data_IF_834102939483
#
_entry.id   IF_834102939483
#
_cell.length_a   1.000
_cell.length_b   1.000
_cell.length_c   1.000
_cell.angle_alpha   90.00
_cell.angle_beta   90.00
_cell.angle_gamma   90.00
#
_symmetry.space_group_name_H-M   'P 1'
#
loop_
_entity.id
_entity.type
_entity.pdbx_description
1 polymer ?
#
# COMPACT_ATOMS: atom_id res chain seq x y z
N UNK A 1 30.04 4.12 -10.39
CA UNK A 1 29.30 3.78 -9.63
C UNK A 1 29.94 2.42 -8.49
N UNK A 2 29.96 2.14 -7.04
CA UNK A 2 31.03 1.60 -6.38
C UNK A 2 30.84 0.00 -6.30
N UNK A 3 31.46 -0.99 -6.76
CA UNK A 3 31.23 -2.26 -6.97
C UNK A 3 30.84 -3.11 -5.86
N UNK A 4 30.47 -2.03 -4.77
CA UNK A 4 29.33 -2.85 -3.56
C UNK A 4 27.82 -2.75 -3.97
N UNK A 5 27.32 -1.60 -4.44
CA UNK A 5 25.92 -1.26 -4.51
C UNK A 5 25.63 -2.34 -6.03
N UNK A 6 26.46 -2.67 -6.83
CA UNK A 6 26.34 -3.48 -7.98
C UNK A 6 25.75 -5.16 -7.34
N UNK A 7 26.28 -5.71 -6.65
CA UNK A 7 26.27 -6.81 -5.79
C UNK A 7 24.93 -6.98 -4.99
N UNK A 8 25.13 -6.07 -4.03
CA UNK A 8 23.71 -5.70 -3.27
C UNK A 8 22.29 -5.66 -4.72
N UNK A 9 22.36 -5.72 -5.40
CA UNK A 9 21.19 -5.50 -6.80
C UNK A 9 21.12 -7.08 -7.14
N UNK A 10 21.89 -7.56 -6.97
CA UNK A 10 21.48 -9.06 -7.14
C UNK A 10 20.75 -9.89 -6.36
N UNK A 11 21.27 -9.54 -5.23
CA UNK A 11 21.00 -10.24 -4.06
C UNK A 11 19.67 -9.61 -3.99
N UNK A 12 19.41 -8.30 -3.63
CA UNK A 12 18.01 -7.73 -3.77
C UNK A 12 16.67 -8.41 -4.55
N UNK A 13 17.39 -9.04 -5.83
CA UNK A 13 16.60 -8.85 -7.31
C UNK A 13 16.20 -10.57 -6.88
N UNK A 14 16.97 -11.38 -6.20
CA UNK A 14 16.70 -12.93 -6.02
C UNK A 14 15.53 -13.00 -4.72
N UNK A 15 16.24 -12.10 -3.48
CA UNK A 15 15.35 -12.37 -2.69
C UNK A 15 14.06 -11.31 -3.11
N UNK A 16 13.17 -10.50 -3.81
CA UNK A 16 12.80 -9.43 -4.03
C UNK A 16 11.62 -11.24 -5.16
N UNK A 17 12.27 -11.67 -6.02
CA UNK A 17 11.46 -12.83 -6.44
C UNK A 17 11.18 -13.92 -5.57
N UNK A 18 11.94 -14.51 -4.55
CA UNK A 18 11.65 -15.41 -4.09
C UNK A 18 10.50 -14.74 -2.69
N UNK A 19 10.97 -13.45 -2.83
CA UNK A 19 9.66 -13.10 -1.53
C UNK A 19 8.11 -12.97 -2.58
N UNK A 20 8.08 -12.72 -3.44
CA UNK A 20 7.07 -12.66 -4.50
C UNK A 20 6.76 -14.42 -4.69
N UNK A 21 7.28 -14.81 -5.07
CA UNK A 21 6.88 -16.45 -5.18
C UNK A 21 6.34 -16.86 -3.66
N UNK A 22 6.47 -16.53 -2.16
CA UNK A 22 6.44 -17.06 -0.69
C UNK A 22 5.15 -16.52 -1.00
N UNK A 23 4.90 -14.94 -1.51
CA UNK A 23 3.43 -14.29 -1.10
C UNK A 23 2.55 -14.92 -2.05
N UNK A 24 2.66 -15.88 -3.17
CA UNK A 24 1.68 -16.16 -3.79
C UNK A 24 1.08 -17.39 -3.27
N UNK A 25 2.19 -18.19 -2.80
CA UNK A 25 2.15 -19.44 -1.98
C UNK A 25 1.07 -19.36 -0.62
N UNK A 26 1.50 -18.54 -0.34
CA UNK A 26 0.39 -18.36 0.95
C UNK A 26 0.02 -17.02 1.35
N UNK A 27 -1.20 -16.58 0.52
CA UNK A 27 -1.86 -15.13 0.65
C UNK A 27 -1.94 -14.81 2.05
N UNK A 28 -2.78 -15.78 2.86
CA UNK A 28 -2.95 -15.05 4.13
C UNK A 28 -1.84 -15.10 5.31
N UNK A 29 -1.15 -15.70 4.82
CA UNK A 29 0.44 -15.27 5.88
C UNK A 29 0.66 -14.21 5.52
N UNK A 30 0.64 -13.92 4.28
CA UNK A 30 1.38 -12.43 3.78
C UNK A 30 0.55 -11.43 4.17
N UNK A 31 -0.76 -11.20 4.31
CA UNK A 31 -1.50 -11.00 4.25
C UNK A 31 -1.62 -9.70 5.98
N UNK A 32 -1.00 -11.49 6.83
CA UNK A 32 -0.52 -11.53 8.24
C UNK A 32 0.38 -10.36 8.41
N UNK A 33 1.81 -10.66 7.70
CA UNK A 33 2.69 -10.19 8.11
C UNK A 33 3.19 -8.67 7.25
N UNK A 34 2.16 -8.28 6.38
CA UNK A 34 1.30 -7.07 6.31
C UNK A 34 1.11 -6.69 7.42
N UNK A 35 -0.21 -6.83 7.90
CA UNK A 35 -0.50 -6.09 9.01
C UNK A 35 0.23 -6.09 10.24
N UNK A 36 1.16 -6.83 10.51
CA UNK A 36 2.34 -6.72 11.80
C UNK A 36 3.22 -5.77 11.10
N UNK A 37 3.74 -5.60 10.04
CA UNK A 37 4.33 -4.56 9.68
C UNK A 37 3.71 -3.30 9.67
N UNK A 38 2.56 -2.81 9.33
CA UNK A 38 1.75 -2.00 9.07
C UNK A 38 1.80 -1.37 10.72
N UNK A 39 1.41 -2.45 11.59
CA UNK A 39 1.31 -2.09 12.63
C UNK A 39 2.73 -1.66 13.29
N UNK A 40 3.88 -1.86 13.33
CA UNK A 40 4.83 -1.89 13.81
C UNK A 40 5.35 -0.14 13.48
N UNK A 41 4.74 -0.04 12.01
CA UNK A 41 5.27 1.33 11.47
C UNK A 41 4.09 2.68 11.99
N UNK A 42 3.28 1.85 12.00
CA UNK A 42 2.06 3.09 13.03
C UNK A 42 2.23 3.03 14.12
N UNK A 43 3.19 2.09 15.03
CA UNK A 43 3.44 2.33 16.25
C UNK A 43 4.61 3.47 16.31
N UNK A 44 5.43 3.16 15.26
CA UNK A 44 6.57 4.30 15.33
C UNK A 44 6.53 5.58 15.19
N UNK A 45 5.61 5.99 14.18
CA UNK A 45 4.68 6.95 13.23
C UNK A 45 3.98 7.91 14.73
N UNK A 46 3.03 6.99 15.16
CA UNK A 46 2.44 7.80 16.19
C UNK A 46 3.48 7.97 17.59
N UNK A 47 4.20 6.80 18.10
CA UNK A 47 4.85 7.77 18.98
C UNK A 47 5.55 8.52 18.63
N UNK A 48 6.47 8.80 17.37
CA UNK A 48 7.22 10.12 16.87
C UNK A 48 6.38 11.56 16.48
N UNK A 49 4.42 11.40 16.47
CA UNK A 49 4.28 12.28 16.29
C UNK A 49 3.82 12.86 17.75
N UNK A 50 3.49 12.18 18.69
CA UNK A 50 3.39 12.28 20.01
C UNK A 50 4.76 13.41 20.97
N UNK A 51 6.08 12.52 20.67
CA UNK A 51 7.33 13.09 20.69
C UNK A 51 7.45 14.70 20.14
N UNK A 52 7.10 14.93 18.69
CA UNK A 52 7.25 15.76 18.44
C UNK A 52 6.23 17.30 18.89
N UNK A 53 4.85 16.69 19.24
CA UNK A 53 3.85 17.40 19.81
C UNK A 53 4.66 18.22 21.21
N UNK A 54 5.24 16.68 21.98
CA UNK A 54 5.96 17.68 23.08
C UNK A 54 7.67 18.78 22.94
N UNK A 55 8.19 18.21 21.85
CA UNK A 55 8.92 18.91 21.37
C UNK A 55 9.45 19.72 21.08
N UNK A 56 8.12 20.18 19.95
CA UNK A 56 7.46 21.58 19.66
C UNK A 56 7.38 23.10 20.25
N UNK A 57 7.54 24.23 19.71
CA UNK A 57 7.95 25.16 20.05
C UNK A 57 6.35 25.94 20.31
N UNK A 58 5.90 25.57 18.73
CA UNK A 58 4.12 26.13 18.64
C UNK A 58 3.38 24.27 18.98
N UNK A 59 2.33 24.60 19.63
CA UNK A 59 2.12 22.90 19.90
C UNK A 59 0.14 22.74 19.68
N UNK A 60 0.56 21.98 18.15
CA UNK A 60 -0.97 21.71 17.52
C UNK A 60 -1.59 20.34 18.23
N UNK A 61 -2.98 20.78 18.48
CA UNK A 61 -3.74 19.62 19.51
C UNK A 61 -4.14 18.74 18.59
N UNK A 62 -4.08 19.13 17.17
CA UNK A 62 -4.11 18.21 16.11
C UNK A 62 -2.66 16.69 16.01
N UNK A 63 -2.23 17.44 16.45
CA UNK A 63 -0.87 16.37 16.04
C UNK A 63 -0.67 14.98 17.25
N UNK A 64 -0.90 15.73 18.66
CA UNK A 64 -1.42 14.85 19.68
C UNK A 64 -2.54 13.88 19.25
N UNK A 65 -3.57 14.23 19.29
CA UNK A 65 -4.79 13.64 18.13
C UNK A 65 -4.59 12.85 17.28
N UNK A 66 -3.62 12.86 16.08
CA UNK A 66 -3.50 12.23 15.21
C UNK A 66 -2.05 11.08 15.88
N UNK A 67 -1.20 11.52 16.87
CA UNK A 67 -0.21 10.64 17.57
C UNK A 67 -0.88 9.67 18.14
N UNK A 68 -1.39 9.15 19.20
CA UNK A 68 -2.66 9.44 19.80
C UNK A 68 -3.52 8.16 18.98
N UNK A 69 -4.27 8.61 18.11
CA UNK A 69 -5.25 7.66 17.28
C UNK A 69 -4.43 6.60 16.40
N UNK A 70 -3.54 7.03 16.23
CA UNK A 70 -2.29 6.09 15.56
C UNK A 70 -1.54 5.05 16.27
N UNK A 71 -1.44 5.49 17.58
CA UNK A 71 -0.58 4.24 18.30
C UNK A 71 -1.83 3.74 18.64
N UNK A 72 -3.50 4.06 18.99
CA UNK A 72 -4.33 3.08 19.25
C UNK A 72 -4.65 2.67 18.55
N UNK A 73 -4.89 2.95 17.20
CA UNK A 73 -4.89 1.81 15.84
C UNK A 73 -3.95 0.55 16.19
N UNK A 74 -2.68 0.70 16.01
CA UNK A 74 -1.47 0.00 16.08
C UNK A 74 -1.66 -0.89 17.37
N UNK A 75 -2.13 -0.52 18.59
CA UNK A 75 -2.38 -1.01 19.63
C UNK A 75 -3.53 -2.06 19.10
N UNK A 76 -5.04 -2.02 18.49
CA UNK A 76 -5.60 -2.95 17.86
C UNK A 76 -5.27 -3.90 17.08
N UNK A 77 -4.52 -3.36 15.99
CA UNK A 77 -3.88 -4.39 15.00
C UNK A 77 -3.27 -5.48 15.86
N UNK A 78 -2.41 -5.24 16.41
CA UNK A 78 -1.33 -6.25 17.58
C UNK A 78 -2.14 -7.20 18.19
N UNK A 79 -3.45 -5.93 18.90
CA UNK A 79 -4.64 -7.29 19.76
C UNK A 79 -5.03 -7.89 18.99
N UNK A 80 -5.37 -7.77 18.08
CA UNK A 80 -6.80 -8.39 16.89
C UNK A 80 -6.36 -9.62 16.54
N UNK A 81 -7.62 -10.46 16.51
CA UNK A 81 -8.07 -11.97 15.96
C UNK A 81 -6.80 -11.84 14.74
N UNK A 82 -6.45 -13.07 14.20
CA UNK A 82 -6.39 -13.42 12.84
C UNK A 82 -6.93 -13.00 11.87
N UNK A 83 -8.27 -12.92 12.07
CA UNK A 83 -9.37 -12.53 10.90
C UNK A 83 -9.50 -10.96 10.60
N UNK A 84 -9.07 -10.11 12.12
CA UNK A 84 -8.96 -8.76 12.11
C UNK A 84 -7.24 -8.57 10.99
N UNK A 85 -6.46 -9.21 11.40
CA UNK A 85 -5.14 -8.60 11.07
C UNK A 85 -5.07 -9.03 9.46
N UNK A 86 -6.06 -10.22 9.28
CA UNK A 86 -5.79 -10.49 7.78
C UNK A 86 -6.89 -9.31 6.40
N UNK A 87 -7.78 -9.03 7.11
CA UNK A 87 -8.71 -8.24 6.34
C UNK A 87 -8.50 -6.93 6.80
N UNK A 88 -7.89 -6.13 7.21
CA UNK A 88 -7.42 -4.94 7.69
C UNK A 88 -6.68 -4.46 6.27
N UNK A 89 -5.46 -5.01 5.90
CA UNK A 89 -4.89 -4.38 4.55
C UNK A 89 -6.20 -4.35 3.39
N UNK A 90 -6.46 -5.46 2.87
CA UNK A 90 -8.21 -5.53 2.22
C UNK A 90 -8.96 -4.33 2.31
N UNK A 91 -9.57 -3.70 3.44
CA UNK A 91 -10.09 -2.52 3.69
C UNK A 91 -9.43 -1.43 3.42
N UNK A 92 -8.15 -0.92 3.44
CA UNK A 92 -7.36 -0.09 3.15
C UNK A 92 -7.71 0.19 2.00
N UNK A 93 -7.30 -0.89 0.94
CA UNK A 93 -7.24 -0.98 -0.47
C UNK A 93 -8.99 -1.12 -1.14
N UNK A 94 -9.99 -0.97 0.01
CA UNK A 94 -11.15 -0.87 -0.65
C UNK A 94 -11.33 0.55 -0.37
N UNK A 95 -10.84 1.62 0.76
CA UNK A 95 -11.46 3.00 0.75
C UNK A 95 -10.50 3.49 0.03
N UNK A 96 -9.25 3.15 -0.50
CA UNK A 96 -8.84 3.36 -1.70
C UNK A 96 -9.08 3.90 -2.55
N UNK A 97 -9.63 2.71 -3.30
CA UNK A 97 -10.55 2.56 -4.40
C UNK A 97 -12.07 3.28 -4.27
N UNK A 98 -12.41 2.86 -3.54
CA UNK A 98 -13.74 4.20 -3.16
C UNK A 98 -13.24 5.74 -3.48
N UNK A 99 -12.18 5.99 -2.40
CA UNK A 99 -12.30 7.43 -3.00
C UNK A 99 -11.73 7.61 -4.27
N UNK A 100 -10.91 7.04 -4.50
CA UNK A 100 -9.85 7.26 -6.20
C UNK A 100 -11.43 7.31 -6.98
N UNK A 101 -12.58 6.31 -6.71
CA UNK A 101 -13.47 5.88 -7.89
C UNK A 101 -14.47 7.12 -7.79
N UNK A 102 -14.28 8.08 -6.25
CA UNK A 102 -15.53 9.31 -6.30
C UNK A 102 -14.12 10.87 -7.09
N UNK A 103 -13.57 10.52 -6.18
CA UNK A 103 -12.31 11.27 -7.08
C UNK A 103 -12.11 11.84 -8.53
N UNK A 104 -12.12 10.29 -9.21
CA UNK A 104 -11.65 10.60 -10.67
C UNK A 104 -13.41 10.95 -11.47
N UNK A 105 -14.75 10.64 -10.32
CA UNK A 105 -16.16 11.18 -10.63
C UNK A 105 -15.89 12.58 -11.39
N UNK A 106 -15.57 12.87 -10.01
CA UNK A 106 -15.69 14.28 -9.74
C UNK A 106 -14.86 15.09 -10.72
N UNK A 107 -13.37 14.67 -10.69
CA UNK A 107 -12.73 15.55 -11.87
C UNK A 107 -13.09 15.18 -13.58
N UNK A 108 -14.04 14.14 -13.86
CA UNK A 108 -14.07 14.20 -15.02
C UNK A 108 -15.63 14.92 -15.55
N UNK A 109 -15.69 15.86 -14.73
CA UNK A 109 -16.73 16.71 -14.73
C UNK A 109 -15.82 18.13 -15.38
N UNK A 110 -14.84 18.15 -15.18
CA UNK A 110 -13.79 18.81 -15.17
C UNK A 110 -13.36 19.07 -16.58
N UNK A 111 -12.40 17.93 -16.50
CA UNK A 111 -12.21 17.37 -17.83
C UNK A 111 -12.98 16.80 -19.35
N UNK A 112 -14.24 16.62 -18.79
CA UNK A 112 -15.39 16.57 -20.09
C UNK A 112 -15.46 18.07 -20.55
N UNK A 113 -15.31 19.00 -19.94
CA UNK A 113 -15.15 20.93 -20.23
C UNK A 113 -13.91 20.97 -21.68
N UNK A 114 -13.07 20.52 -21.35
CA UNK A 114 -11.65 20.66 -22.02
C UNK A 114 -11.49 19.51 -23.37
N UNK A 115 -11.80 18.34 -23.09
CA UNK A 115 -12.21 16.71 -23.89
C UNK A 115 -13.04 15.88 -23.38
N UNK A 116 -14.07 16.22 -24.28
CA UNK A 116 -15.56 15.05 -23.78
C UNK A 116 -15.08 13.23 -24.00
N UNK A 117 -14.13 13.05 -24.85
CA UNK A 117 -13.90 12.02 -24.84
C UNK A 117 -13.23 11.21 -23.83
N UNK A 118 -12.15 11.84 -23.26
CA UNK A 118 -11.27 12.07 -22.19
C UNK A 118 -12.25 11.87 -20.75
N UNK A 119 -12.96 12.83 -20.91
CA UNK A 119 -14.19 12.79 -19.44
C UNK A 119 -14.73 11.81 -19.77
N UNK A 120 -15.50 11.64 -20.27
CA UNK A 120 -16.56 10.28 -20.64
C UNK A 120 -15.77 9.49 -20.12
N UNK A 121 -14.46 9.19 -20.65
CA UNK A 121 -13.74 7.82 -19.94
C UNK A 121 -13.53 7.82 -18.72
N UNK A 122 -12.87 8.95 -18.21
CA UNK A 122 -12.94 9.42 -16.76
C UNK A 122 -13.70 8.85 -15.74
N UNK A 123 -15.10 9.73 -16.18
CA UNK A 123 -16.37 9.30 -15.69
C UNK A 123 -16.51 7.40 -15.39
N UNK A 124 -16.49 6.99 -16.40
CA UNK A 124 -16.62 5.28 -16.16
C UNK A 124 -15.63 4.87 -15.68
N UNK A 125 -14.52 5.10 -15.51
CA UNK A 125 -13.39 4.60 -15.04
C UNK A 125 -13.37 5.13 -13.35
N UNK A 126 -14.29 6.16 -13.09
CA UNK A 126 -14.82 6.31 -12.23
C UNK A 126 -15.55 5.38 -11.01
N UNK A 127 -16.80 5.79 -11.52
CA UNK A 127 -17.82 4.62 -11.83
C UNK A 127 -17.70 3.41 -11.46
N UNK A 128 -16.85 2.87 -12.25
CA UNK A 128 -16.62 1.31 -12.50
C UNK A 128 -15.59 1.22 -11.41
N UNK A 129 -14.59 1.88 -10.03
CA UNK A 129 -13.80 2.40 -9.23
C UNK A 129 -14.61 2.30 -7.83
N UNK A 130 -15.93 3.16 -8.28
CA UNK A 130 -16.88 3.17 -6.55
C UNK A 130 -17.27 1.69 -6.72
N UNK A 131 -17.89 0.62 -7.92
CA UNK A 131 -18.63 0.06 -7.67
C UNK A 131 -17.48 -1.18 -7.37
N UNK A 132 -16.32 -1.07 -7.62
CA UNK A 132 -15.30 -2.00 -7.28
C UNK A 132 -15.23 -2.08 -6.02
N UNK A 133 -14.56 -0.84 -5.61
CA UNK A 133 -14.33 -0.53 -3.88
C UNK A 133 -15.47 -1.04 -2.70
N UNK A 134 -16.89 -1.34 -3.32
CA UNK A 134 -17.85 -1.47 -2.82
C UNK A 134 -17.68 -3.03 -2.52
N UNK A 135 -17.99 -3.56 -3.90
CA UNK A 135 -17.23 -5.27 -3.79
C UNK A 135 -16.22 -5.36 -3.21
N UNK A 136 -14.95 -4.82 -3.19
CA UNK A 136 -14.09 -5.40 -2.58
C UNK A 136 -14.35 -4.78 -0.93
N UNK A 137 -14.75 -4.29 -0.06
CA UNK A 137 -15.46 -4.26 0.59
C UNK A 137 -16.29 -4.88 1.34
N UNK A 138 -17.04 -5.73 0.51
CA UNK A 138 -18.01 -6.55 0.92
C UNK A 138 -17.45 -7.83 1.14
N UNK A 139 -16.15 -8.18 0.03
CA UNK A 139 -15.66 -9.23 0.15
C UNK A 139 -13.83 -9.52 0.53
N UNK A 140 -13.65 -8.73 1.64
CA UNK A 140 -12.17 -8.19 2.01
C UNK A 140 -11.37 -9.42 1.84
N UNK A 141 -11.64 -11.11 2.01
CA UNK A 141 -11.05 -12.10 1.87
C UNK A 141 -10.21 -12.49 0.58
N UNK A 142 -11.24 -12.41 -0.85
CA UNK A 142 -10.99 -12.48 -2.00
C UNK A 142 -10.55 -11.27 -2.25
N UNK A 143 -10.69 -9.81 -2.11
CA UNK A 143 -9.63 -8.63 -2.26
C UNK A 143 -8.58 -9.03 -1.46
N UNK A 144 -8.26 -9.25 -0.37
CA UNK A 144 -6.71 -9.76 0.14
C UNK A 144 -5.92 -10.91 -0.70
N UNK A 145 -6.65 -11.53 -1.25
CA UNK A 145 -5.89 -12.53 -2.47
C UNK A 145 -5.71 -11.67 -3.57
N UNK A 146 -6.61 -11.03 -4.12
CA UNK A 146 -5.73 -9.87 -5.01
C UNK A 146 -4.61 -9.22 -5.38
N UNK A 147 -4.77 -8.47 -3.46
CA UNK A 147 -3.87 -8.01 -3.13
C UNK A 147 -2.48 -8.26 -3.13
N UNK A 148 -2.40 -9.71 -2.55
CA UNK A 148 -1.02 -10.28 -2.22
C UNK A 148 -0.47 -10.77 -3.62
N UNK A 149 -1.64 -11.12 -4.46
CA UNK A 149 -0.70 -11.71 -5.96
C UNK A 149 -0.27 -9.89 -6.57
N UNK A 150 -1.46 -9.10 -6.76
CA UNK A 150 -0.70 -8.02 -6.97
C UNK A 150 1.02 -7.61 -6.40
N UNK A 151 0.91 -7.26 -5.06
CA UNK A 151 1.98 -6.91 -4.75
C UNK A 151 3.05 -7.92 -5.11
N UNK A 152 2.87 -9.69 -4.84
CA UNK A 152 3.46 -10.36 -5.47
C UNK A 152 4.24 -10.48 -6.46
N UNK A 153 3.01 -9.69 -7.79
CA UNK A 153 3.87 -9.83 -9.17
C UNK A 153 4.87 -8.48 -8.87
N UNK A 154 4.21 -7.41 -8.61
CA UNK A 154 5.44 -6.51 -8.33
C UNK A 154 6.92 -6.53 -7.63
N UNK A 155 6.90 -7.64 -6.93
CA UNK A 155 7.63 -8.06 -6.11
C UNK A 155 8.59 -9.00 -7.03
N UNK A 156 8.08 -9.64 -8.03
CA UNK A 156 9.13 -10.56 -9.15
C UNK A 156 9.43 -9.71 -10.22
N UNK A 157 8.60 -8.33 -10.59
CA UNK A 157 8.91 -7.56 -11.34
C UNK A 157 9.91 -6.74 -11.36
N UNK A 158 10.32 -6.03 -9.78
CA UNK A 158 11.25 -5.57 -9.35
C UNK A 158 12.46 -6.48 -9.17
N UNK A 159 12.41 -7.55 -8.85
CA UNK A 159 13.67 -8.30 -8.77
C UNK A 159 13.69 -8.46 -9.85
N UNK A 160 13.54 -8.95 -11.11
CA UNK A 160 14.32 -8.99 -12.43
C UNK A 160 14.73 -7.64 -12.55
N UNK A 161 13.96 -6.18 -12.33
CA UNK A 161 14.48 -5.09 -12.82
C UNK A 161 16.07 -4.94 -12.08
N UNK A 162 15.73 -5.05 -11.03
CA UNK A 162 17.01 -5.21 -10.14
C UNK A 162 17.91 -5.78 -10.78
N UNK A 163 17.88 -7.34 -11.64
CA UNK A 163 18.84 -8.42 -11.96
C UNK A 163 19.73 -7.30 -13.64
N UNK A 164 18.57 -7.08 -14.10
CA UNK A 164 19.05 -6.38 -15.22
C UNK A 164 19.70 -5.19 -15.67
N UNK A 165 19.60 -4.15 -13.86
CA UNK A 165 20.03 -2.90 -13.99
C UNK A 165 21.33 -3.64 -13.36
N UNK A 166 21.70 -4.32 -12.60
CA UNK A 166 22.76 -4.73 -12.36
C UNK A 166 23.82 -5.09 -13.71
N UNK A 167 22.80 -6.31 -14.97
CA UNK A 167 23.59 -6.11 -15.70
C UNK A 167 24.33 -5.14 -16.87
N UNK A 168 23.43 -4.01 -16.71
CA UNK A 168 23.65 -3.00 -17.86
C UNK A 168 24.55 -2.37 -16.73
N UNK A 169 24.51 -1.96 -15.35
CA UNK A 169 25.37 -1.02 -14.86
C UNK A 169 27.31 -1.24 -14.85
N UNK A 170 27.23 -3.16 -15.42
CA UNK A 170 28.15 -3.49 -15.68
C UNK A 170 29.07 -3.60 -16.99
N UNK A 171 28.02 -3.09 -17.56
CA UNK A 171 28.39 -2.72 -19.34
C UNK A 171 29.06 -1.24 -19.81
N UNK A 172 28.21 -0.38 -18.67
CA UNK A 172 28.95 1.21 -18.89
C UNK A 172 30.32 1.38 -18.08
#
# INVERSE_FOLDING_TARGET
MSKKLSWLSIVAGVLSILAGFYLMANPALSLLSFAFLFALIFLVNGISEIIKYFSADEKSGWDLFNGVMTVLLSIWLFSGTFFEKVTFIPFIFAFWALFTGVSKTIMSFEVKKVDKKLGSTLLWTGILGIIAGIIMMGHPLMTGVIVTYTVAFVFIYQGIAAIVLYFKSKKA
#
